data_IF_958542912604
#
_entry.id   IF_958542912604
#
_cell.length_a   1.000
_cell.length_b   1.000
_cell.length_c   1.000
_cell.angle_alpha   90.00
_cell.angle_beta   90.00
_cell.angle_gamma   90.00
#
_symmetry.space_group_name_H-M   'P 1'
#
loop_
_entity.id
_entity.type
_entity.pdbx_description
1 polymer ?
#
# COMPACT_ATOMS: atom_id res chain seq x y z
N UNK A 1 29.82 2.40 -19.36
CA UNK A 1 28.42 2.09 -19.01
C UNK A 1 27.48 2.81 -17.87
N UNK A 2 25.83 3.18 -18.07
CA UNK A 2 25.40 3.75 -17.26
C UNK A 2 24.98 3.09 -16.43
N UNK A 3 25.04 3.52 -15.27
CA UNK A 3 24.19 2.62 -14.36
C UNK A 3 22.60 2.75 -14.46
N UNK A 4 21.74 1.82 -15.06
CA UNK A 4 20.32 1.86 -14.73
C UNK A 4 20.01 2.24 -13.27
N UNK A 5 20.21 3.55 -12.62
CA UNK A 5 19.10 3.96 -11.79
C UNK A 5 17.66 3.36 -11.38
N UNK A 6 18.36 2.03 -10.60
CA UNK A 6 17.07 1.23 -9.85
C UNK A 6 15.65 2.21 -9.77
N UNK A 7 14.89 2.37 -10.61
CA UNK A 7 13.66 3.17 -10.28
C UNK A 7 12.33 2.34 -9.09
N UNK A 8 13.18 3.27 -7.64
CA UNK A 8 12.49 2.72 -6.36
C UNK A 8 10.95 2.69 -6.74
N UNK A 9 10.70 1.32 -6.59
CA UNK A 9 9.08 0.85 -6.13
C UNK A 9 8.51 1.83 -5.35
N UNK A 10 7.86 2.96 -5.25
CA UNK A 10 7.28 3.81 -4.78
C UNK A 10 6.22 3.28 -3.68
N UNK A 11 5.82 2.95 -2.49
CA UNK A 11 4.83 2.46 -1.64
C UNK A 11 4.08 3.78 -1.26
N UNK A 12 3.88 4.72 -1.92
CA UNK A 12 3.20 5.74 -1.36
C UNK A 12 1.83 5.54 -1.83
N UNK A 13 1.04 5.82 -0.75
CA UNK A 13 -0.18 5.54 -0.89
C UNK A 13 -1.05 7.12 -0.98
N UNK A 14 -2.01 7.52 -1.33
CA UNK A 14 -2.92 8.62 -0.99
C UNK A 14 -4.01 8.59 0.67
N UNK A 15 -3.29 9.50 0.90
CA UNK A 15 -4.12 9.51 2.35
C UNK A 15 -4.81 10.60 2.70
N UNK A 16 -5.53 11.38 1.31
CA UNK A 16 -7.08 12.34 1.12
C UNK A 16 -7.47 11.76 1.51
N UNK A 17 -8.40 12.17 2.90
CA UNK A 17 -9.96 11.98 3.52
C UNK A 17 -11.04 12.08 2.89
N UNK A 18 -11.09 12.82 1.75
CA UNK A 18 -11.82 13.44 1.50
C UNK A 18 -12.19 12.35 -0.18
N UNK A 19 -11.09 12.15 -0.73
CA UNK A 19 -10.82 11.01 -1.87
C UNK A 19 -11.08 9.63 -1.40
N UNK A 20 -10.62 9.30 0.12
CA UNK A 20 -11.22 7.51 1.04
C UNK A 20 -12.35 7.60 1.14
N UNK A 21 -13.37 9.09 1.58
CA UNK A 21 -14.74 8.63 1.77
C UNK A 21 -15.49 8.52 0.48
N UNK A 22 -14.89 8.87 -0.33
CA UNK A 22 -15.52 9.07 -1.75
C UNK A 22 -15.53 8.12 -2.47
N UNK A 23 -14.62 7.01 -2.42
CA UNK A 23 -13.97 5.58 -2.90
C UNK A 23 -15.73 5.07 -3.23
N UNK A 24 -16.08 4.99 -4.80
CA UNK A 24 -17.52 4.12 -4.87
C UNK A 24 -17.01 2.81 -5.77
N UNK A 25 -15.80 2.61 -6.19
CA UNK A 25 -15.51 2.02 -7.24
C UNK A 25 -14.25 1.44 -7.20
N UNK A 26 -13.91 0.39 -7.65
CA UNK A 26 -12.52 -0.19 -7.83
C UNK A 26 -11.55 0.12 -8.66
N UNK A 27 -11.74 1.27 -9.54
CA UNK A 27 -11.27 2.52 -10.22
C UNK A 27 -10.64 3.23 -9.30
N UNK A 28 -11.37 3.83 -8.79
CA UNK A 28 -11.15 4.93 -7.81
C UNK A 28 -10.36 4.41 -6.16
N UNK A 29 -10.50 3.16 -6.15
CA UNK A 29 -9.40 2.42 -5.10
C UNK A 29 -8.23 2.34 -5.35
N UNK A 30 -8.43 1.71 -6.98
CA UNK A 30 -6.52 1.92 -7.66
C UNK A 30 -5.86 2.87 -7.76
N UNK A 31 -7.04 4.27 -8.11
CA UNK A 31 -6.24 5.59 -7.28
C UNK A 31 -5.50 6.01 -6.51
N UNK A 32 -6.08 5.33 -5.50
CA UNK A 32 -5.57 5.47 -3.91
C UNK A 32 -4.24 4.88 -3.77
N UNK A 33 -3.66 3.52 -4.35
CA UNK A 33 -2.58 2.87 -4.40
C UNK A 33 -1.59 3.37 -5.30
N UNK A 34 -2.04 4.04 -6.17
CA UNK A 34 -1.56 4.36 -7.14
C UNK A 34 -1.41 5.57 -7.93
N UNK A 35 -1.40 7.27 -6.96
CA UNK A 35 -1.94 8.14 -7.12
C UNK A 35 -1.30 9.09 -8.46
N UNK A 36 -0.42 8.53 -8.74
CA UNK A 36 0.39 9.29 -10.24
C UNK A 36 -0.17 9.04 -11.74
N UNK A 37 -0.79 10.63 -11.54
CA UNK A 37 -1.40 11.09 -13.22
C UNK A 37 -1.09 9.89 -14.37
N UNK A 38 0.22 9.87 -14.49
CA UNK A 38 0.29 8.53 -15.54
C UNK A 38 0.71 6.49 -15.10
N UNK A 39 -0.50 6.64 -14.07
CA UNK A 39 -0.21 5.30 -13.18
C UNK A 39 -1.51 4.58 -13.97
N UNK A 40 -2.14 5.01 -15.46
CA UNK A 40 -3.28 4.13 -15.57
C UNK A 40 -3.19 2.39 -15.88
N UNK A 41 -1.79 2.09 -16.26
CA UNK A 41 -1.25 0.68 -17.00
C UNK A 41 -0.98 0.01 -15.47
N UNK A 42 -1.03 0.50 -14.52
CA UNK A 42 -0.52 0.24 -13.12
C UNK A 42 -1.72 0.06 -12.37
N UNK A 43 -2.54 0.77 -12.62
CA UNK A 43 -4.10 1.01 -11.70
C UNK A 43 -4.61 -0.19 -12.36
N UNK A 44 -5.05 -0.51 -13.68
CA UNK A 44 -5.45 -2.19 -14.55
C UNK A 44 -4.82 -3.02 -13.77
N UNK A 45 -3.30 -2.99 -13.88
CA UNK A 45 -2.64 -4.24 -13.60
C UNK A 45 -3.09 -4.30 -11.90
N UNK A 46 -3.07 -3.95 -11.18
CA UNK A 46 -3.60 -3.71 -10.32
C UNK A 46 -4.77 -4.52 -9.56
N UNK A 47 -5.95 -3.78 -10.69
CA UNK A 47 -7.31 -4.93 -10.48
C UNK A 47 -7.22 -5.94 -11.48
N UNK A 48 -6.31 -6.15 -11.98
CA UNK A 48 -6.37 -7.58 -13.11
C UNK A 48 -5.83 -8.52 -11.78
N UNK A 49 -4.63 -8.24 -10.89
CA UNK A 49 -4.39 -9.22 -10.00
C UNK A 49 -5.30 -9.44 -8.69
N UNK A 50 -5.89 -8.22 -8.32
CA UNK A 50 -7.10 -8.44 -7.41
C UNK A 50 -8.18 -9.37 -7.63
N UNK A 51 -8.62 -8.89 -8.94
CA UNK A 51 -9.77 -9.72 -9.28
C UNK A 51 -9.45 -11.30 -9.79
N UNK A 52 -8.26 -11.58 -10.49
CA UNK A 52 -7.65 -12.58 -10.74
C UNK A 52 -7.73 -13.22 -9.10
N UNK A 53 -6.67 -13.16 -7.91
CA UNK A 53 -7.11 -13.86 -6.78
C UNK A 53 -8.08 -13.64 -6.38
N UNK A 54 -9.38 -12.86 -6.61
CA UNK A 54 -10.40 -12.77 -5.72
C UNK A 54 -11.29 -13.90 -6.65
N UNK A 55 -11.14 -13.87 -7.62
CA UNK A 55 -11.88 -15.10 -8.31
C UNK A 55 -11.25 -16.53 -8.71
N UNK A 56 -10.49 -16.77 -8.60
CA UNK A 56 -9.47 -18.00 -8.43
C UNK A 56 -10.18 -19.03 -7.21
N UNK A 57 -9.85 -20.15 -8.12
CA UNK A 57 -10.57 -21.35 -6.60
C UNK A 57 -9.47 -20.93 -5.32
N UNK A 58 -10.21 -21.23 -4.32
CA UNK A 58 -9.84 -20.71 -2.70
C UNK A 58 -9.47 -19.24 -2.71
N UNK A 59 -9.90 -18.59 -3.61
CA UNK A 59 -8.66 -16.96 -3.59
C UNK A 59 -7.25 -17.54 -3.56
N UNK A 60 -6.72 -18.79 -4.57
CA UNK A 60 -4.91 -19.12 -4.98
C UNK A 60 -4.88 -18.95 -6.41
N UNK A 61 -3.78 -17.73 -6.14
CA UNK A 61 -3.76 -17.75 -7.90
C UNK A 61 -2.13 -18.20 -8.12
N UNK A 62 -2.24 -19.41 -8.83
CA UNK A 62 -0.81 -19.82 -8.98
C UNK A 62 0.44 -19.01 -9.55
N UNK A 63 0.01 -17.64 -10.73
CA UNK A 63 0.89 -17.32 -11.17
C UNK A 63 -0.02 -15.66 -11.95
N UNK A 64 1.37 -14.66 -12.12
CA UNK A 64 0.45 -13.83 -12.08
C UNK A 64 0.61 -13.09 -13.95
N UNK A 65 1.43 -14.26 -14.53
CA UNK A 65 2.33 -14.19 -15.65
C UNK A 65 1.77 -13.80 -17.05
N UNK A 66 0.71 -14.21 -16.98
CA UNK A 66 -0.42 -14.77 -18.04
C UNK A 66 -1.10 -13.42 -18.01
N UNK A 67 -1.46 -12.37 -17.08
CA UNK A 67 -2.34 -10.85 -16.82
C UNK A 67 -1.52 -10.06 -17.64
N UNK A 68 -0.42 -10.50 -18.16
CA UNK A 68 -0.02 -8.99 -18.65
C UNK A 68 -0.80 -9.61 -20.34
N UNK A 69 -0.67 -10.38 -20.51
CA UNK A 69 -0.93 -11.33 -22.49
C UNK A 69 -2.72 -10.97 -22.45
N UNK A 70 -3.30 -11.62 -21.24
CA UNK A 70 -4.82 -11.35 -21.29
C UNK A 70 -5.20 -10.09 -20.99
N UNK A 71 -4.87 -8.86 -20.44
CA UNK A 71 -5.44 -7.87 -20.22
C UNK A 71 -4.95 -6.71 -21.07
N UNK A 72 -3.82 -7.57 -22.54
CA UNK A 72 -3.11 -6.51 -22.73
C UNK A 72 -1.97 -5.10 -22.09
N UNK A 73 -1.88 -5.86 -20.92
CA UNK A 73 -0.97 -5.03 -20.52
C UNK A 73 0.65 -5.25 -20.32
N UNK A 74 1.16 -3.86 -19.94
CA UNK A 74 3.16 -3.74 -19.92
C UNK A 74 3.33 -4.68 -18.88
N UNK A 75 4.01 -5.99 -18.79
CA UNK A 75 4.38 -6.70 -17.79
C UNK A 75 4.82 -6.10 -16.59
N UNK A 76 6.05 -4.90 -17.09
CA UNK A 76 6.72 -3.92 -16.17
C UNK A 76 5.63 -3.76 -15.31
N UNK A 77 3.89 -2.97 -15.66
CA UNK A 77 3.41 -2.58 -15.10
C UNK A 77 2.92 -4.08 -14.09
N UNK A 78 2.39 -4.69 -14.68
CA UNK A 78 1.77 -6.09 -13.79
C UNK A 78 2.79 -6.26 -12.58
N UNK A 79 4.52 -6.64 -13.12
CA UNK A 79 4.96 -6.56 -11.86
C UNK A 79 5.57 -5.32 -10.94
N UNK A 80 5.47 -4.10 -10.83
CA UNK A 80 5.34 -2.74 -10.15
C UNK A 80 4.39 -3.71 -9.56
N UNK A 81 2.66 -3.13 -10.12
CA UNK A 81 1.47 -3.23 -8.77
C UNK A 81 1.98 -4.75 -8.54
N UNK A 82 2.33 -6.09 -8.49
CA UNK A 82 2.39 -7.08 -7.43
C UNK A 82 3.30 -7.12 -6.55
N UNK A 83 4.39 -6.29 -6.96
CA UNK A 83 5.45 -5.76 -6.19
C UNK A 83 4.66 -5.15 -4.82
N UNK A 84 4.34 -3.56 -5.51
CA UNK A 84 3.94 -2.44 -4.57
C UNK A 84 3.04 -3.49 -3.53
N UNK A 85 1.68 -4.51 -4.17
CA UNK A 85 0.82 -4.95 -3.21
C UNK A 85 1.32 -6.04 -2.32
N UNK A 86 2.38 -6.76 -2.55
CA UNK A 86 3.38 -7.21 -1.43
C UNK A 86 3.62 -6.81 -0.18
N UNK A 87 4.48 -5.61 -1.11
CA UNK A 87 4.98 -4.75 0.05
C UNK A 87 4.07 -4.19 1.06
N UNK A 88 3.30 -3.76 0.31
CA UNK A 88 2.29 -3.17 1.44
C UNK A 88 1.74 -3.75 1.88
N UNK A 89 2.01 -5.21 2.22
CA UNK A 89 0.75 -6.28 2.86
C UNK A 89 -0.46 -6.90 2.50
N UNK A 90 -1.37 -6.32 1.15
CA UNK A 90 -2.04 -6.04 0.76
C UNK A 90 -2.55 -7.79 0.02
N UNK A 91 -1.14 -8.60 -0.47
CA UNK A 91 -1.72 -10.19 -0.99
C UNK A 91 -0.33 -10.06 -0.68
N UNK A 92 0.24 -11.54 -0.90
CA UNK A 92 1.13 -12.49 -0.30
C UNK A 92 1.63 -13.87 -1.30
N UNK A 93 2.74 -14.13 -1.33
CA UNK A 93 2.76 -15.46 -1.46
C UNK A 93 3.26 -16.59 -0.79
N UNK A 94 2.27 -17.50 -0.56
CA UNK A 94 2.41 -18.90 0.46
C UNK A 94 2.14 -20.06 -0.54
N UNK A 95 2.63 -20.86 0.07
CA UNK A 95 3.04 -22.50 -0.39
C UNK A 95 2.48 -22.35 -2.29
N UNK A 96 3.51 -21.83 -2.78
CA UNK A 96 2.94 -21.36 -4.32
C UNK A 96 2.16 -20.44 -4.88
N UNK A 97 0.97 -20.27 -4.18
CA UNK A 97 0.15 -19.19 -4.48
C UNK A 97 0.14 -17.53 -4.08
N UNK A 98 -0.28 -16.82 -5.00
CA UNK A 98 -0.80 -15.60 -4.74
C UNK A 98 -1.88 -15.43 -3.80
N UNK A 99 -1.88 -15.29 -2.98
CA UNK A 99 -3.49 -15.30 -1.88
C UNK A 99 -3.76 -13.78 -1.39
N UNK A 100 -4.61 -13.13 -0.92
CA UNK A 100 -5.00 -11.83 0.20
C UNK A 100 -4.04 -12.37 1.25
N UNK A 101 -3.88 -11.15 2.09
CA UNK A 101 -2.99 -10.87 3.36
C UNK A 101 -3.73 -10.03 3.94
N UNK A 102 -4.00 -10.08 5.29
CA UNK A 102 -4.06 -9.22 6.33
C UNK A 102 -3.36 -8.38 6.93
N UNK A 103 -2.28 -7.93 6.78
CA UNK A 103 -1.06 -7.54 7.32
C UNK A 103 -1.51 -5.69 7.00
N UNK A 104 -1.71 -5.56 5.32
CA UNK A 104 -2.06 -3.74 5.64
C UNK A 104 -3.48 -3.41 6.36
N UNK A 105 -3.94 -4.07 6.60
CA UNK A 105 -5.51 -3.34 7.57
C UNK A 105 -5.35 -3.78 8.99
N UNK A 106 -4.23 -5.05 9.41
CA UNK A 106 -3.46 -4.67 10.63
C UNK A 106 -2.63 -3.44 11.06
N UNK A 107 -1.91 -3.11 10.11
CA UNK A 107 -1.15 -2.23 10.46
C UNK A 107 -1.58 -0.81 10.08
N UNK A 108 -3.09 -0.41 9.40
CA UNK A 108 -3.69 0.63 9.71
C UNK A 108 -4.44 0.46 11.05
N UNK A 109 -5.03 -0.59 11.09
CA UNK A 109 -5.37 -0.62 12.80
C UNK A 109 -4.29 -0.29 14.08
N UNK A 110 -3.20 -0.64 14.27
CA UNK A 110 -2.04 -0.34 14.87
C UNK A 110 -1.59 1.15 14.83
N UNK A 111 -1.80 1.94 13.51
CA UNK A 111 -1.42 3.31 13.29
C UNK A 111 -2.52 4.07 13.76
N UNK A 112 -3.96 3.53 14.04
CA UNK A 112 -5.06 4.29 14.72
C UNK A 112 -4.68 4.05 16.28
N UNK A 113 -4.31 2.93 16.62
CA UNK A 113 -4.22 2.29 17.80
C UNK A 113 -2.61 3.29 18.68
N UNK A 114 -2.05 3.79 17.69
CA UNK A 114 -0.61 4.53 18.36
C UNK A 114 -1.14 6.39 18.20
N UNK A 115 -1.99 6.22 17.39
CA UNK A 115 -2.40 7.50 16.81
C UNK A 115 -3.56 8.22 18.31
N UNK A 116 -4.60 7.38 18.92
CA UNK A 116 -5.27 7.00 19.67
C UNK A 116 -4.74 7.33 21.26
N UNK A 117 -3.80 6.70 21.26
CA UNK A 117 -3.14 6.48 22.35
C UNK A 117 -2.23 8.48 22.83
N UNK A 118 -1.68 8.78 21.54
CA UNK A 118 -0.96 9.95 21.54
C UNK A 118 -1.88 10.96 21.86
N UNK A 119 -3.22 11.06 21.10
CA UNK A 119 -4.51 12.27 21.86
C UNK A 119 -4.86 12.19 23.47
N UNK A 120 -4.03 10.96 24.25
CA UNK A 120 -4.54 11.18 25.44
C UNK A 120 -3.90 12.00 26.18
N UNK A 121 -4.09 12.90 26.81
CA UNK A 121 -3.55 14.57 27.48
C UNK A 121 -2.53 13.94 28.70
N UNK A 122 -1.48 14.46 28.67
CA UNK A 122 -0.56 14.37 30.24
C UNK A 122 -0.72 14.54 31.46
N UNK A 123 -0.91 13.27 32.14
CA UNK A 123 -1.65 13.33 33.26
C UNK A 123 -0.05 13.61 34.47
N UNK A 124 0.71 13.67 34.55
CA UNK A 124 1.66 14.42 35.05
C UNK A 124 2.85 15.66 34.69
N UNK A 125 3.84 16.10 35.02
CA UNK A 125 4.45 17.48 34.69
C UNK A 125 5.68 16.26 34.08
N UNK A 126 5.99 15.30 34.75
CA UNK A 126 7.11 14.59 34.17
C UNK A 126 6.96 13.99 32.82
N UNK A 127 5.52 13.80 32.08
CA UNK A 127 4.86 13.31 30.63
C UNK A 127 4.89 14.76 29.85
N UNK A 128 4.31 15.73 30.37
CA UNK A 128 4.69 17.25 29.94
C UNK A 128 6.00 17.43 29.06
N UNK A 129 7.20 17.30 30.45
CA UNK A 129 8.25 17.52 29.91
C UNK A 129 8.88 16.17 29.07
N UNK A 130 8.89 15.36 29.32
CA UNK A 130 8.84 14.29 27.95
C UNK A 130 8.38 14.60 26.53
N UNK A 131 7.16 15.03 26.08
CA UNK A 131 6.62 15.64 25.69
C UNK A 131 7.22 16.93 24.61
N UNK A 132 7.07 17.72 25.45
CA UNK A 132 8.51 18.77 24.94
C UNK A 132 9.90 18.28 24.74
N UNK A 133 10.75 16.89 25.21
CA UNK A 133 11.52 16.99 24.92
C UNK A 133 11.35 16.01 23.23
N UNK A 134 10.56 15.38 22.74
CA UNK A 134 10.13 15.10 21.52
C UNK A 134 9.88 15.72 20.71
N UNK A 135 9.44 17.19 21.11
CA UNK A 135 9.01 18.34 20.12
C UNK A 135 10.35 18.70 19.72
N UNK A 136 11.21 19.51 20.81
CA UNK A 136 13.04 19.45 20.57
C UNK A 136 14.01 18.57 19.50
N UNK A 137 13.42 17.41 19.62
CA UNK A 137 14.39 16.15 19.11
C UNK A 137 13.94 16.31 17.64
N UNK A 138 12.71 16.65 17.65
CA UNK A 138 12.23 16.71 16.15
C UNK A 138 12.66 17.62 15.59
N UNK A 139 12.45 18.76 15.36
CA UNK A 139 13.19 19.81 15.25
C UNK A 139 14.80 19.97 14.98
N UNK A 140 15.21 18.71 15.58
CA UNK A 140 16.49 18.72 15.29
C UNK A 140 16.95 17.78 14.61
N UNK A 141 16.08 16.87 14.02
CA UNK A 141 16.15 15.44 12.65
C UNK A 141 16.54 16.06 11.29
N UNK A 142 18.20 16.22 10.81
CA UNK A 142 17.80 16.31 9.33
C UNK A 142 17.70 15.27 8.61
#
# INVERSE_FOLDING_TARGET
MKRLTKTAVSDKIEANKDKIYRISDPIQLAEIFFPAKNAHQKRAAFLAILFEIKNAKDQKLDTTDHISKEYVLGQSSVTKARIKMSRIGLIRKRNGYWIFSSVFGKTLKNLITKIDAYQMPAQTDQEKKRERFYIEMAKNMN
#
